data_IF_127005361908
#
_entry.id   IF_127005361908
#
_cell.length_a   1.000
_cell.length_b   1.000
_cell.length_c   1.000
_cell.angle_alpha   90.00
_cell.angle_beta   90.00
_cell.angle_gamma   90.00
#
_symmetry.space_group_name_H-M   'P 1'
#
loop_
_entity.id
_entity.type
_entity.pdbx_description
1 polymer ?
#
# COMPACT_ATOMS: atom_id res chain seq x y z
N UNK A 1 -24.72 30.90 -28.80
CA UNK A 1 -24.11 31.10 -27.70
C UNK A 1 -24.27 29.81 -27.31
N UNK A 2 -22.71 29.74 -26.93
CA UNK A 2 -22.23 28.39 -25.69
C UNK A 2 -22.18 28.93 -24.72
N UNK A 3 -23.10 29.08 -23.64
CA UNK A 3 -22.98 29.85 -22.23
C UNK A 3 -21.29 28.78 -21.61
N UNK A 4 -20.58 29.30 -21.42
CA UNK A 4 -19.05 28.74 -20.65
C UNK A 4 -19.81 27.84 -19.35
N UNK A 5 -19.90 26.91 -19.11
CA UNK A 5 -19.87 26.11 -18.00
C UNK A 5 -18.83 26.38 -16.80
N UNK A 6 -19.83 26.78 -16.20
CA UNK A 6 -18.79 27.02 -14.77
C UNK A 6 -18.11 25.58 -14.20
N UNK A 7 -17.12 25.50 -14.21
CA UNK A 7 -16.12 24.50 -13.64
C UNK A 7 -16.75 23.66 -12.17
N UNK A 8 -17.09 24.70 -11.19
CA UNK A 8 -17.74 24.65 -10.07
C UNK A 8 -19.02 23.55 -9.91
N UNK A 9 -19.85 24.36 -10.87
CA UNK A 9 -21.14 23.65 -11.05
C UNK A 9 -20.82 22.28 -12.03
N UNK A 10 -19.73 22.03 -12.52
CA UNK A 10 -19.99 20.92 -13.03
C UNK A 10 -19.03 19.68 -12.45
N UNK A 11 -18.53 20.23 -11.12
CA UNK A 11 -18.05 19.67 -10.13
C UNK A 11 -19.15 18.54 -9.23
N UNK A 12 -19.98 19.63 -8.66
CA UNK A 12 -20.96 19.62 -8.11
C UNK A 12 -22.00 18.30 -8.43
N UNK A 13 -22.29 18.82 -9.91
CA UNK A 13 -23.18 17.83 -10.64
C UNK A 13 -22.72 15.97 -10.48
N UNK A 14 -21.46 16.38 -10.87
CA UNK A 14 -20.97 15.04 -11.08
C UNK A 14 -20.37 14.30 -9.25
N UNK A 15 -20.47 14.96 -8.58
CA UNK A 15 -20.08 14.94 -7.02
C UNK A 15 -21.64 14.26 -6.27
N UNK A 16 -22.67 14.88 -7.07
CA UNK A 16 -24.15 14.12 -6.76
C UNK A 16 -24.52 12.96 -7.67
N UNK A 17 -24.13 12.35 -8.98
CA UNK A 17 -24.77 11.45 -9.61
C UNK A 17 -23.53 10.35 -9.02
N UNK A 18 -22.47 10.75 -8.56
CA UNK A 18 -21.36 9.44 -7.90
C UNK A 18 -21.87 9.01 -6.01
N UNK A 19 -22.77 9.98 -6.03
CA UNK A 19 -23.35 9.66 -4.45
C UNK A 19 -24.55 8.78 -4.65
N UNK A 20 -25.62 9.21 -5.69
CA UNK A 20 -26.87 8.51 -6.40
C UNK A 20 -26.67 7.37 -6.68
N UNK A 21 -25.20 7.26 -7.63
CA UNK A 21 -24.50 5.96 -8.04
C UNK A 21 -23.98 5.15 -6.82
N UNK A 22 -23.92 5.47 -5.34
CA UNK A 22 -23.70 4.84 -4.07
C UNK A 22 -22.00 4.72 -4.50
N UNK A 23 -21.22 5.34 -5.44
CA UNK A 23 -20.30 4.81 -5.38
C UNK A 23 -19.32 6.20 -4.59
N UNK A 24 -20.36 7.00 -3.90
CA UNK A 24 -19.51 7.97 -2.72
C UNK A 24 -20.55 8.20 -1.82
N UNK A 25 -19.61 8.23 -0.74
CA UNK A 25 -20.85 8.42 0.64
C UNK A 25 -20.68 10.07 0.50
N UNK A 26 -21.87 10.48 0.98
CA UNK A 26 -22.00 11.71 1.71
C UNK A 26 -21.30 12.25 2.48
N UNK A 27 -20.30 11.85 3.02
CA UNK A 27 -19.43 12.19 3.73
C UNK A 27 -17.78 12.07 3.64
N UNK A 28 -17.53 12.69 2.20
CA UNK A 28 -16.19 11.94 1.57
C UNK A 28 -15.20 13.53 2.12
N UNK A 29 -14.21 12.49 2.50
CA UNK A 29 -13.32 13.36 3.28
C UNK A 29 -12.99 14.46 2.55
N UNK A 30 -13.41 14.66 1.30
CA UNK A 30 -12.40 16.02 0.77
C UNK A 30 -13.35 17.53 0.95
N UNK A 31 -15.14 17.02 1.06
CA UNK A 31 -15.98 18.16 1.51
C UNK A 31 -15.28 18.97 2.57
N UNK A 32 -14.73 18.33 3.89
CA UNK A 32 -14.51 18.57 4.78
C UNK A 32 -13.29 19.43 4.68
N UNK A 33 -12.00 19.09 3.92
CA UNK A 33 -11.17 19.78 3.46
C UNK A 33 -10.72 20.94 2.51
N UNK A 34 -11.96 21.01 1.72
CA UNK A 34 -12.47 22.21 0.90
C UNK A 34 -13.23 23.32 2.05
N UNK A 35 -14.29 22.73 2.30
CA UNK A 35 -14.75 23.65 3.72
C UNK A 35 -13.59 24.30 4.79
N UNK A 36 -13.09 23.12 5.00
CA UNK A 36 -11.81 23.29 6.45
C UNK A 36 -10.70 24.89 5.39
N UNK A 37 -10.61 24.59 4.59
CA UNK A 37 -9.68 25.22 3.24
C UNK A 37 -9.99 26.99 3.01
N UNK A 38 -11.83 26.66 2.91
CA UNK A 38 -12.57 27.68 2.51
C UNK A 38 -12.45 28.95 4.11
N UNK A 39 -12.93 28.04 5.36
CA UNK A 39 -12.59 28.59 6.43
C UNK A 39 -11.77 29.01 7.07
N UNK A 40 -10.21 28.46 6.47
CA UNK A 40 -9.39 28.47 7.06
C UNK A 40 -8.45 29.31 6.00
N UNK A 41 -9.13 30.75 5.51
CA UNK A 41 -8.66 31.75 5.16
C UNK A 41 -7.28 32.22 5.49
N UNK A 42 -5.70 32.08 4.38
CA UNK A 42 -4.89 32.82 4.28
C UNK A 42 -4.23 32.71 5.92
N UNK A 43 -3.32 32.05 6.69
CA UNK A 43 -2.20 32.30 7.16
C UNK A 43 -1.79 30.76 7.47
N UNK A 44 -0.35 31.28 7.69
CA UNK A 44 0.80 29.82 8.12
C UNK A 44 0.59 28.62 8.83
N UNK A 45 0.75 27.62 8.82
CA UNK A 45 0.67 26.64 9.97
C UNK A 45 1.32 25.64 10.19
N UNK A 46 2.53 25.39 10.63
CA UNK A 46 3.22 24.22 10.74
C UNK A 46 2.39 23.89 12.17
N UNK A 47 2.36 22.30 12.07
CA UNK A 47 2.03 21.84 13.60
C UNK A 47 2.10 19.74 13.26
N UNK A 48 2.56 19.16 14.44
CA UNK A 48 2.95 17.97 14.40
C UNK A 48 1.54 17.05 15.09
N UNK A 49 1.30 15.91 14.68
CA UNK A 49 1.05 14.95 15.48
C UNK A 49 -0.19 14.72 16.52
N UNK A 50 -0.52 13.50 16.74
CA UNK A 50 -1.25 12.36 17.31
C UNK A 50 -3.23 12.70 17.07
N UNK A 51 -3.37 11.37 17.25
CA UNK A 51 -4.49 10.23 17.39
C UNK A 51 -5.77 10.55 17.36
N UNK A 52 -7.03 9.65 16.83
CA UNK A 52 -6.97 8.05 17.22
C UNK A 52 -8.08 7.60 16.55
N UNK A 53 -7.65 6.26 15.84
CA UNK A 53 -8.86 4.95 16.01
C UNK A 53 -10.37 4.86 15.17
N UNK A 54 -10.20 4.02 14.85
CA UNK A 54 -11.56 3.23 14.72
C UNK A 54 -11.64 1.76 13.96
N UNK A 55 -11.91 1.01 14.13
CA UNK A 55 -12.14 -0.84 13.95
C UNK A 55 -13.20 -0.43 13.32
N UNK A 56 -13.60 -1.18 12.64
CA UNK A 56 -14.50 -3.08 12.32
C UNK A 56 -14.60 -3.39 11.58
N UNK A 57 -13.89 -4.69 11.48
CA UNK A 57 -14.70 -5.99 10.48
C UNK A 57 -15.25 -5.80 9.25
N UNK A 58 -13.88 -6.33 8.29
CA UNK A 58 -14.81 -7.41 7.05
C UNK A 58 -13.37 -8.18 6.77
N UNK A 59 -13.45 -9.45 6.37
CA UNK A 59 -12.26 -10.31 5.95
C UNK A 59 -12.12 -9.71 4.42
N UNK A 60 -11.26 -9.15 4.19
CA UNK A 60 -10.98 -8.72 2.82
C UNK A 60 -9.67 -9.14 2.61
N UNK A 61 -10.27 -10.33 1.17
CA UNK A 61 -8.70 -10.89 0.18
C UNK A 61 -7.48 -10.38 0.79
N UNK A 62 -6.76 -11.45 0.97
CA UNK A 62 -5.53 -11.75 0.90
C UNK A 62 -4.88 -11.25 -0.59
N UNK A 63 -5.72 -10.86 -1.87
CA UNK A 63 -5.03 -11.15 -3.06
C UNK A 63 -5.36 -10.11 -3.84
N UNK A 64 -4.82 -9.51 -4.53
CA UNK A 64 -4.88 -8.19 -5.18
C UNK A 64 -5.22 -7.04 -4.99
N UNK A 65 -3.85 -6.23 -4.43
CA UNK A 65 -4.01 -5.15 -4.74
C UNK A 65 -3.76 -4.96 -5.97
N UNK A 66 -4.31 -4.69 -6.94
CA UNK A 66 -4.05 -3.85 -8.19
C UNK A 66 -4.14 -2.68 -7.70
N UNK A 67 -3.48 -2.01 -6.72
CA UNK A 67 -3.00 -0.50 -6.99
C UNK A 67 -2.66 0.02 -8.37
N UNK A 68 -3.41 0.76 -9.10
CA UNK A 68 -2.78 1.18 -10.61
C UNK A 68 -1.42 1.86 -10.22
N UNK A 69 -0.72 0.63 -10.42
CA UNK A 69 1.10 1.07 -10.15
C UNK A 69 1.55 0.86 -12.09
N UNK A 70 2.02 1.92 -12.67
CA UNK A 70 2.87 1.37 -13.88
C UNK A 70 3.97 1.28 -13.83
N UNK A 71 4.61 0.37 -12.56
CA UNK A 71 6.01 -0.09 -12.99
C UNK A 71 5.82 -1.65 -12.59
N UNK A 72 6.87 -2.55 -13.08
CA UNK A 72 6.81 -3.49 -13.86
C UNK A 72 6.75 -4.90 -12.72
N UNK A 73 6.94 -4.50 -11.71
CA UNK A 73 7.17 -5.57 -10.66
C UNK A 73 5.73 -5.91 -9.80
N UNK A 74 5.64 -7.15 -9.68
CA UNK A 74 4.17 -7.72 -8.77
C UNK A 74 4.89 -8.38 -7.43
N UNK A 75 4.21 -8.05 -6.19
CA UNK A 75 4.45 -8.56 -4.98
C UNK A 75 3.52 -9.27 -4.30
N UNK A 76 3.64 -10.22 -4.13
CA UNK A 76 2.75 -11.03 -3.15
C UNK A 76 3.44 -11.90 -2.09
N UNK A 77 3.11 -12.31 -0.70
CA UNK A 77 3.28 -12.67 0.70
C UNK A 77 2.00 -13.33 0.84
N UNK A 78 2.67 -14.70 1.52
CA UNK A 78 1.42 -15.41 2.67
C UNK A 78 2.06 -15.41 4.01
N UNK A 79 1.47 -14.50 4.82
CA UNK A 79 1.56 -14.23 6.42
C UNK A 79 0.47 -14.42 7.36
N UNK A 80 -0.38 -15.40 7.56
CA UNK A 80 -1.43 -16.10 7.84
C UNK A 80 -2.12 -14.57 9.42
N UNK A 81 -3.45 -14.34 9.10
CA UNK A 81 -3.64 -13.71 9.97
C UNK A 81 -3.07 -12.14 9.96
N UNK A 82 -2.17 -11.96 9.15
CA UNK A 82 -1.41 -10.44 9.26
C UNK A 82 -2.06 -9.74 7.68
N UNK A 83 -1.66 -8.49 7.50
CA UNK A 83 -1.40 -7.66 6.37
C UNK A 83 -0.77 -6.80 6.65
N UNK A 84 -0.07 -6.04 5.43
CA UNK A 84 1.24 -5.38 5.32
C UNK A 84 0.57 -3.98 5.99
N UNK A 85 1.14 -3.34 6.83
CA UNK A 85 0.60 -1.92 6.37
C UNK A 85 1.78 -0.64 6.54
N UNK A 86 3.43 -1.25 5.66
CA UNK A 86 3.90 -0.54 4.43
C UNK A 86 4.88 -1.94 4.14
N UNK A 87 4.71 -1.91 2.70
CA UNK A 87 5.27 -2.61 1.56
C UNK A 87 5.58 -2.24 0.29
N UNK A 88 7.14 -1.78 0.59
CA UNK A 88 7.41 -0.65 -0.71
C UNK A 88 7.76 -1.50 -1.59
N UNK A 89 7.62 -0.92 -3.25
CA UNK A 89 7.37 -1.17 -4.27
C UNK A 89 9.29 -0.90 -4.16
N UNK A 90 9.74 -2.47 -4.98
CA UNK A 90 11.24 -2.04 -4.85
C UNK A 90 12.09 -1.40 -6.13
N UNK A 91 12.39 -0.20 -5.91
CA UNK A 91 13.48 0.59 -7.05
C UNK A 91 14.53 -0.47 -7.20
N UNK A 92 15.16 -0.76 -8.53
CA UNK A 92 15.49 -1.37 -8.85
C UNK A 92 16.18 -1.01 -10.38
N UNK A 93 18.01 -1.17 -10.97
CA UNK A 93 18.08 -1.26 -12.07
C UNK A 93 18.94 -2.18 -12.57
N UNK A 94 18.66 -3.43 -12.06
CA UNK A 94 19.24 -4.60 -12.63
C UNK A 94 18.61 -5.28 -13.94
N UNK A 95 19.49 -5.31 -14.92
CA UNK A 95 19.58 -5.36 -16.10
C UNK A 95 18.66 -7.14 -16.62
N UNK A 96 17.82 -7.39 -15.56
CA UNK A 96 16.95 -9.04 -15.20
C UNK A 96 15.70 -8.86 -14.75
N UNK A 97 15.31 -9.81 -15.37
CA UNK A 97 13.73 -10.36 -15.02
C UNK A 97 13.77 -11.44 -14.29
N UNK A 98 12.89 -11.89 -13.40
CA UNK A 98 12.91 -13.08 -12.53
C UNK A 98 11.85 -13.07 -11.12
N UNK A 99 11.71 -14.04 -10.60
CA UNK A 99 11.15 -14.28 -9.50
C UNK A 99 11.98 -14.22 -7.98
N UNK A 100 11.55 -13.76 -6.86
CA UNK A 100 12.63 -13.99 -6.14
C UNK A 100 11.61 -14.38 -4.87
N UNK A 101 11.65 -15.51 -4.61
CA UNK A 101 10.85 -16.15 -3.21
C UNK A 101 11.48 -15.77 -1.96
N UNK A 102 11.09 -15.42 -0.78
CA UNK A 102 11.80 -15.18 0.67
C UNK A 102 11.06 -15.72 1.74
N UNK A 103 11.44 -16.70 2.62
CA UNK A 103 11.38 -16.88 3.87
C UNK A 103 11.42 -15.60 4.63
N UNK A 104 9.97 -15.00 5.18
CA UNK A 104 10.38 -13.95 6.25
C UNK A 104 9.81 -14.32 7.54
N UNK A 105 11.09 -13.67 8.64
CA UNK A 105 10.53 -13.78 10.07
C UNK A 105 10.16 -12.68 10.74
N UNK A 106 8.79 -12.56 10.72
CA UNK A 106 8.05 -11.23 11.34
C UNK A 106 8.07 -11.24 13.07
N UNK A 107 8.35 -10.41 13.82
CA UNK A 107 7.76 -9.89 15.16
C UNK A 107 6.46 -9.86 15.42
N UNK A 108 6.08 -9.88 16.80
CA UNK A 108 4.89 -9.68 17.00
C UNK A 108 4.06 -7.96 17.04
N UNK A 109 4.96 -7.60 16.65
CA UNK A 109 4.82 -5.77 16.79
C UNK A 109 4.70 -5.40 14.96
N UNK A 110 4.85 -6.67 13.86
CA UNK A 110 4.71 -6.61 12.16
C UNK A 110 6.38 -6.27 11.94
N UNK A 111 7.49 -5.99 12.68
CA UNK A 111 8.75 -5.83 12.48
C UNK A 111 9.37 -7.58 11.18
N UNK A 112 9.78 -7.33 10.39
CA UNK A 112 11.01 -8.34 9.67
C UNK A 112 11.89 -8.12 10.11
N UNK A 113 12.24 -9.00 11.12
CA UNK A 113 13.81 -9.22 11.50
C UNK A 113 14.73 -10.15 10.59
N UNK A 114 13.91 -10.80 10.36
CA UNK A 114 14.94 -11.59 9.04
C UNK A 114 13.92 -11.85 7.66
N UNK A 115 14.84 -11.70 6.63
CA UNK A 115 14.73 -12.19 4.80
C UNK A 115 15.26 -13.12 4.54
N UNK A 116 14.70 -14.52 3.98
CA UNK A 116 16.10 -15.51 3.65
C UNK A 116 15.27 -15.93 2.25
N UNK A 117 16.59 -16.02 0.85
CA UNK A 117 15.78 -16.72 -0.16
C UNK A 117 15.85 -18.18 -0.58
N UNK A 118 14.51 -18.51 -0.60
CA UNK A 118 13.94 -19.35 -1.08
C UNK A 118 14.61 -20.12 -2.18
N UNK A 119 15.64 -20.47 -2.54
CA UNK A 119 16.87 -20.87 -4.06
C UNK A 119 15.68 -21.47 -4.64
N UNK A 120 14.75 -22.82 -4.59
CA UNK A 120 14.12 -23.93 -4.76
C UNK A 120 12.79 -23.25 -5.37
N UNK A 121 12.59 -21.89 -4.79
CA UNK A 121 11.39 -21.48 -5.32
C UNK A 121 11.21 -20.28 -6.33
N UNK A 122 12.78 -19.83 -6.19
CA UNK A 122 13.27 -18.64 -6.94
C UNK A 122 13.52 -19.03 -8.59
N UNK A 123 13.27 -18.10 -9.16
CA UNK A 123 13.89 -18.40 -10.85
C UNK A 123 15.32 -17.41 -11.50
N UNK A 124 15.13 -16.97 -9.94
CA UNK A 124 16.99 -16.10 -10.83
C UNK A 124 17.66 -16.34 -9.49
N UNK A 125 19.08 -16.56 -10.03
CA UNK A 125 20.24 -15.73 -9.10
C UNK A 125 20.93 -14.71 -9.43
N UNK A 126 20.58 -13.84 -10.21
CA UNK A 126 21.28 -12.62 -9.85
C UNK A 126 21.00 -11.66 -8.74
N UNK A 127 22.10 -11.43 -8.36
CA UNK A 127 22.33 -10.54 -6.87
C UNK A 127 22.12 -9.45 -7.13
N UNK A 128 21.71 -8.37 -7.86
CA UNK A 128 20.98 -7.46 -7.61
C UNK A 128 19.47 -7.53 -7.22
N UNK A 129 19.20 -8.23 -8.29
CA UNK A 129 17.35 -8.97 -8.01
C UNK A 129 17.18 -8.96 -6.70
N UNK A 130 18.17 -10.22 -6.41
CA UNK A 130 18.32 -10.95 -4.73
C UNK A 130 18.25 -10.01 -3.83
N UNK A 131 19.43 -9.14 -3.59
CA UNK A 131 19.93 -7.55 -3.08
C UNK A 131 18.40 -6.65 -2.96
N UNK A 132 17.88 -6.50 -3.95
CA UNK A 132 16.82 -5.78 -3.63
C UNK A 132 15.87 -6.05 -3.39
N UNK A 133 15.25 -7.38 -3.40
CA UNK A 133 14.23 -7.96 -2.76
C UNK A 133 14.05 -8.42 -1.18
N UNK A 134 15.37 -8.51 -0.89
CA UNK A 134 15.83 -8.54 0.41
C UNK A 134 15.87 -7.32 1.15
N UNK A 135 16.23 -6.27 0.78
CA UNK A 135 16.19 -4.86 1.12
C UNK A 135 14.68 -4.70 1.53
N UNK A 136 14.16 -4.51 0.06
CA UNK A 136 12.49 -4.06 0.46
C UNK A 136 11.94 -4.75 1.29
N UNK A 137 11.99 -6.17 1.72
CA UNK A 137 11.43 -7.41 2.26
C UNK A 137 11.86 -6.52 4.16
N UNK A 138 13.47 -6.33 4.55
CA UNK A 138 13.39 -5.74 5.77
C UNK A 138 12.90 -4.75 6.31
N UNK A 139 12.43 -3.89 5.58
CA UNK A 139 11.70 -2.82 5.83
C UNK A 139 10.61 -2.94 5.61
N UNK A 140 9.73 -3.70 5.12
CA UNK A 140 8.26 -3.68 4.78
C UNK A 140 8.19 -3.73 6.58
N UNK A 141 6.97 -3.69 6.64
CA UNK A 141 6.27 -3.59 7.71
C UNK A 141 4.92 -4.59 7.60
N UNK A 142 4.33 -4.75 9.09
CA UNK A 142 3.00 -5.21 9.04
C UNK A 142 2.39 -5.40 10.00
N UNK A 143 1.14 -5.53 10.11
CA UNK A 143 0.00 -4.77 11.71
C UNK A 143 0.42 -5.67 12.58
N UNK A 144 0.74 -5.28 13.98
CA UNK A 144 1.04 -5.88 14.88
C UNK A 144 -0.03 -6.75 15.61
N UNK A 145 0.30 -7.85 15.92
CA UNK A 145 -0.73 -8.74 16.62
C UNK A 145 -0.07 -9.58 17.99
N UNK A 146 -0.57 -9.10 18.86
CA UNK A 146 -0.30 -10.08 19.94
C UNK A 146 -0.55 -10.95 20.70
N UNK A 147 -1.20 -11.92 19.67
CA UNK A 147 -1.59 -13.27 19.54
C UNK A 147 -0.62 -14.28 18.97
N UNK A 148 0.06 -13.79 17.72
CA UNK A 148 0.56 -14.62 17.06
C UNK A 148 2.04 -14.78 18.00
N UNK A 149 2.86 -15.75 17.33
CA UNK A 149 4.29 -16.46 17.96
C UNK A 149 5.19 -15.15 17.98
N UNK A 150 6.11 -15.21 18.76
CA UNK A 150 7.27 -13.92 19.07
C UNK A 150 7.68 -13.84 17.86
N UNK A 151 8.14 -14.88 16.88
CA UNK A 151 8.36 -14.78 15.62
C UNK A 151 7.73 -15.29 14.73
N UNK A 152 6.72 -15.01 13.46
CA UNK A 152 5.91 -15.62 12.46
C UNK A 152 6.76 -15.79 11.80
N UNK A 153 6.58 -17.12 10.78
CA UNK A 153 7.04 -17.12 9.52
C UNK A 153 6.05 -17.21 8.52
N UNK A 154 6.38 -16.36 7.39
CA UNK A 154 5.84 -16.18 6.11
C UNK A 154 6.56 -16.15 5.13
N UNK A 155 5.88 -16.19 3.65
CA UNK A 155 6.44 -15.84 2.36
C UNK A 155 6.70 -14.55 1.56
N UNK A 156 7.10 -14.35 1.10
CA UNK A 156 7.08 -12.84 0.24
C UNK A 156 7.83 -12.62 -1.11
N UNK A 157 7.38 -12.71 -1.98
CA UNK A 157 7.40 -13.00 -3.64
C UNK A 157 7.99 -11.82 -4.32
N UNK A 158 8.63 -11.24 -4.95
CA UNK A 158 8.82 -10.47 -6.05
C UNK A 158 9.18 -10.89 -6.85
N UNK A 159 7.80 -10.50 -8.24
CA UNK A 159 8.33 -11.06 -9.46
C UNK A 159 8.69 -9.53 -10.41
N UNK A 160 9.90 -9.73 -10.41
CA UNK A 160 10.88 -8.27 -11.63
C UNK A 160 10.55 -8.75 -13.08
N UNK A 161 10.41 -7.92 -13.61
CA UNK A 161 10.27 -8.17 -15.19
C UNK A 161 11.75 -6.80 -15.85
N UNK A 162 11.92 -7.21 -16.74
CA UNK A 162 13.02 -6.71 -17.52
C UNK A 162 12.65 -5.37 -17.54
N UNK A 163 13.86 -4.08 -17.11
CA UNK A 163 13.83 -2.64 -17.90
C UNK A 163 13.96 -2.38 -18.65
#
# INVERSE_FOLDING_TARGET
STEPIDPQEYIDKVKEELIKAGKLGPDNYIDEQKLMKELAGDENLAYEDKKEEKQENQPRESQKMEANYQGPTRIYYELEGRYHTYLPIPIYKCPGAGKVVLMLEVDQKGVVEKAQVIARESTTSDECLIETAVNSALISRFNADVNAPKIQRGTLTYIFVAQ
#
